data_IF_851239080159
#
_entry.id   IF_851239080159
#
_cell.length_a   1.000
_cell.length_b   1.000
_cell.length_c   1.000
_cell.angle_alpha   90.00
_cell.angle_beta   90.00
_cell.angle_gamma   90.00
#
_symmetry.space_group_name_H-M   'P 1'
#
loop_
_entity.id
_entity.type
_entity.pdbx_description
1 polymer ?
#
# COMPACT_ATOMS: atom_id res chain seq x y z
N UNK A 1 -11.08 21.62 6.89
CA UNK A 1 -10.24 21.26 5.74
C UNK A 1 -10.65 20.51 4.89
N UNK A 2 -10.37 21.09 3.37
CA UNK A 2 -10.59 20.65 2.43
C UNK A 2 -10.61 19.24 1.64
N UNK A 3 -11.80 18.38 1.64
CA UNK A 3 -11.63 17.04 1.21
C UNK A 3 -11.21 17.22 -0.35
N UNK A 4 -10.31 17.75 -1.17
CA UNK A 4 -10.23 17.50 -2.44
C UNK A 4 -10.90 16.15 -2.78
N UNK A 5 -11.51 16.35 -3.89
CA UNK A 5 -12.21 15.05 -4.10
C UNK A 5 -11.45 13.33 -4.31
N UNK A 6 -12.00 12.74 -3.77
CA UNK A 6 -11.55 11.46 -3.46
C UNK A 6 -12.38 10.71 -4.59
N UNK A 7 -11.57 10.53 -5.67
CA UNK A 7 -11.99 9.33 -7.08
C UNK A 7 -12.87 8.32 -6.73
N UNK A 8 -14.32 8.11 -6.14
CA UNK A 8 -14.94 6.75 -5.97
C UNK A 8 -15.03 5.61 -7.13
N UNK A 9 -13.96 5.85 -8.67
CA UNK A 9 -13.81 5.08 -9.51
C UNK A 9 -13.17 3.83 -9.44
N UNK A 10 -13.69 3.01 -9.68
CA UNK A 10 -13.15 1.65 -9.45
C UNK A 10 -11.57 1.35 -10.49
N UNK A 11 -10.66 0.86 -10.36
CA UNK A 11 -9.85 0.35 -10.92
C UNK A 11 -8.61 1.45 -11.50
N UNK A 12 -8.12 1.44 -10.14
CA UNK A 12 -6.67 2.44 -10.00
C UNK A 12 -5.57 1.77 -9.97
N UNK A 13 -4.06 2.27 -10.18
CA UNK A 13 -3.13 2.20 -9.84
C UNK A 13 -2.85 3.56 -8.84
N UNK A 14 -2.57 3.41 -7.67
CA UNK A 14 -2.58 4.05 -6.49
C UNK A 14 -1.06 3.81 -6.05
N UNK A 15 -0.79 5.36 -5.21
CA UNK A 15 0.81 5.55 -4.47
C UNK A 15 0.29 5.46 -2.56
N UNK A 16 0.78 5.38 -1.87
CA UNK A 16 0.55 5.74 -0.70
C UNK A 16 1.84 5.89 -0.36
N UNK A 17 1.80 7.58 0.29
CA UNK A 17 3.67 7.76 0.97
C UNK A 17 3.04 8.21 2.30
N UNK A 18 4.15 7.72 3.29
CA UNK A 18 4.33 8.19 4.39
C UNK A 18 4.89 9.59 4.87
N UNK A 19 4.93 10.18 5.97
CA UNK A 19 5.65 11.25 5.97
C UNK A 19 7.57 11.20 6.11
N UNK A 20 7.65 9.90 6.66
CA UNK A 20 9.07 9.54 6.50
C UNK A 20 9.52 9.65 4.74
N UNK A 21 9.05 9.90 3.91
CA UNK A 21 9.14 9.99 2.76
C UNK A 21 9.16 8.05 1.55
N UNK A 22 9.18 7.26 2.68
CA UNK A 22 8.67 5.87 1.91
C UNK A 22 7.31 5.87 1.11
N UNK A 23 7.89 4.96 0.52
CA UNK A 23 6.28 4.68 -0.49
C UNK A 23 5.70 3.20 -0.92
N UNK A 24 4.79 2.99 -1.12
CA UNK A 24 3.99 1.90 -1.79
C UNK A 24 3.36 2.09 -2.76
N UNK A 25 2.89 1.44 -3.70
CA UNK A 25 2.50 1.30 -5.17
C UNK A 25 2.30 0.18 -5.70
N UNK A 26 0.76 0.26 -5.61
CA UNK A 26 -0.20 -1.11 -5.78
C UNK A 26 -1.35 -0.99 -6.56
N UNK A 27 -1.82 -1.70 -6.88
CA UNK A 27 -3.28 -1.66 -8.06
C UNK A 27 -4.58 -2.68 -7.24
N UNK A 28 -5.93 -1.74 -7.54
CA UNK A 28 -7.23 -2.36 -6.68
C UNK A 28 -8.25 -2.45 -7.99
N UNK A 29 -8.99 -2.81 -7.94
CA UNK A 29 -10.16 -3.04 -9.20
C UNK A 29 -11.72 -2.42 -8.27
N UNK A 30 -11.10 -2.00 -7.15
CA UNK A 30 -12.33 -1.32 -6.23
C UNK A 30 -11.63 0.32 -6.10
N UNK A 31 -12.27 1.08 -5.62
CA UNK A 31 -11.89 2.32 -5.37
C UNK A 31 -10.56 2.67 -4.80
N UNK A 32 -10.08 3.73 -4.84
CA UNK A 32 -8.69 4.33 -4.04
C UNK A 32 -9.09 4.11 -2.29
N UNK A 33 -10.41 4.86 -2.14
CA UNK A 33 -10.75 5.07 -0.70
C UNK A 33 -11.25 3.67 -0.13
N UNK A 34 -11.68 2.84 -0.56
CA UNK A 34 -11.84 1.29 -0.14
C UNK A 34 -10.59 0.58 -0.20
N UNK A 35 -10.00 0.73 -0.73
CA UNK A 35 -8.54 0.06 -0.52
C UNK A 35 -7.71 0.63 0.53
N UNK A 36 -7.68 1.75 0.56
CA UNK A 36 -6.90 2.96 1.73
C UNK A 36 -7.67 2.59 2.98
N UNK A 37 -9.26 2.03 3.21
CA UNK A 37 -9.23 1.76 4.36
C UNK A 37 -8.68 0.25 5.17
N UNK A 38 -9.00 -0.48 3.53
CA UNK A 38 -8.19 -2.10 3.91
C UNK A 38 -6.76 -1.91 4.63
N UNK A 39 -5.91 -1.27 4.03
CA UNK A 39 -4.83 -0.54 4.59
C UNK A 39 -4.89 -0.04 5.93
N UNK A 40 -5.58 1.05 6.59
CA UNK A 40 -5.82 1.16 7.64
C UNK A 40 -6.21 0.30 8.81
N UNK A 41 -7.40 -0.42 8.10
CA UNK A 41 -7.85 -1.45 8.85
C UNK A 41 -6.78 -2.38 9.36
N UNK A 42 -6.03 -3.11 8.27
CA UNK A 42 -4.58 -3.35 8.76
C UNK A 42 -3.87 -3.21 9.86
N UNK A 43 -3.30 -1.91 10.05
CA UNK A 43 -2.55 -1.21 10.75
C UNK A 43 -3.39 -1.26 12.28
N UNK A 44 -4.55 -0.69 12.16
CA UNK A 44 -5.41 -0.56 13.40
C UNK A 44 -5.51 -2.28 14.57
N UNK A 45 -5.52 -2.74 13.42
CA UNK A 45 -5.96 -4.66 13.98
C UNK A 45 -4.00 -4.68 14.91
N UNK A 46 -3.26 -4.30 14.08
CA UNK A 46 -1.76 -4.98 14.15
C UNK A 46 -1.66 -3.61 15.54
N UNK A 47 -1.86 -2.48 15.59
CA UNK A 47 -2.03 -1.62 16.78
C UNK A 47 -2.45 -2.13 18.12
N UNK A 48 -3.53 -2.67 17.60
CA UNK A 48 -4.64 -3.01 19.19
C UNK A 48 -3.86 -5.05 19.41
N UNK A 49 -3.43 -5.60 18.16
CA UNK A 49 -3.03 -6.41 18.87
C UNK A 49 -1.25 -6.50 19.99
N UNK A 50 -0.18 -5.50 18.92
CA UNK A 50 0.38 -5.25 19.53
C UNK A 50 0.11 -4.25 21.54
N UNK A 51 -0.87 -3.48 21.88
CA UNK A 51 -1.33 -3.07 22.97
C UNK A 51 -1.62 -4.00 23.76
N UNK A 52 -2.41 -5.29 23.42
CA UNK A 52 -2.91 -6.09 24.17
C UNK A 52 -1.69 -6.95 24.61
N UNK A 53 -0.58 -7.09 24.09
CA UNK A 53 0.88 -8.11 23.69
C UNK A 53 1.37 -7.11 25.15
N UNK A 54 1.38 -5.81 25.77
CA UNK A 54 1.96 -5.20 26.36
C UNK A 54 1.45 -5.03 27.76
N UNK A 55 -0.42 -4.88 27.31
CA UNK A 55 -1.44 -5.12 28.70
C UNK A 55 -0.99 -6.51 29.73
N UNK A 56 -0.57 -6.61 30.81
CA UNK A 56 -1.39 -7.54 31.75
C UNK A 56 -2.69 -7.84 31.74
N UNK A 57 -3.20 -8.57 30.95
CA UNK A 57 -4.35 -9.48 31.07
C UNK A 57 -5.50 -8.96 32.06
N UNK A 58 -6.09 -7.95 31.90
CA UNK A 58 -7.60 -7.37 32.27
C UNK A 58 -8.31 -7.72 31.53
N UNK A 59 -8.74 -8.41 30.33
CA UNK A 59 -9.53 -8.50 29.63
C UNK A 59 -10.21 -9.71 28.90
N UNK A 60 -11.47 -9.62 28.45
CA UNK A 60 -12.09 -11.09 28.25
C UNK A 60 -10.61 -11.50 27.01
N UNK A 61 -10.68 -13.10 27.31
CA UNK A 61 -9.94 -14.29 26.41
C UNK A 61 -10.27 -13.92 25.05
N UNK A 62 -9.21 -13.64 23.67
CA UNK A 62 -9.73 -13.49 22.64
C UNK A 62 -8.83 -15.16 22.03
N UNK A 63 -9.37 -16.23 21.24
CA UNK A 63 -8.84 -17.01 20.78
C UNK A 63 -8.03 -17.02 19.84
N UNK A 64 -7.68 -15.76 19.52
CA UNK A 64 -6.02 -15.92 18.84
C UNK A 64 -4.86 -14.57 19.65
N UNK A 65 -3.68 -15.44 19.61
CA UNK A 65 -2.58 -14.87 20.39
C UNK A 65 -2.53 -14.14 19.22
N UNK A 66 -2.10 -13.07 20.54
CA UNK A 66 -1.60 -10.98 19.65
C UNK A 66 -0.38 -11.13 18.62
N UNK A 67 0.34 -12.12 19.10
CA UNK A 67 1.40 -11.94 17.91
C UNK A 67 1.50 -12.63 16.67
N UNK A 68 0.20 -13.77 16.54
CA UNK A 68 0.14 -14.26 15.34
C UNK A 68 -0.98 -13.47 14.58
N UNK A 69 -1.91 -12.47 15.60
CA UNK A 69 -2.70 -11.69 14.73
C UNK A 69 -1.47 -10.51 14.36
N UNK A 70 -0.51 -10.01 14.63
CA UNK A 70 0.85 -8.58 14.16
C UNK A 70 1.28 -9.80 12.98
N UNK A 71 1.35 -10.52 13.45
CA UNK A 71 2.50 -11.50 12.20
C UNK A 71 1.68 -11.89 11.19
N UNK A 72 0.14 -12.31 10.61
CA UNK A 72 -0.70 -12.35 10.09
C UNK A 72 -1.06 -10.71 9.23
N UNK A 73 -1.12 -9.76 10.21
CA UNK A 73 -1.36 -8.36 9.35
C UNK A 73 -0.09 -7.63 8.92
N UNK A 74 1.03 -8.26 9.41
CA UNK A 74 2.35 -7.26 8.53
C UNK A 74 2.62 -8.76 7.35
N UNK A 75 2.24 -9.99 7.29
CA UNK A 75 2.46 -11.10 6.30
C UNK A 75 1.31 -10.11 5.02
N UNK A 76 0.26 -10.07 5.44
CA UNK A 76 -1.06 -9.62 4.42
C UNK A 76 -0.87 -8.14 3.79
N UNK A 77 0.37 -6.98 4.59
CA UNK A 77 0.20 -6.17 3.78
C UNK A 77 1.80 -5.44 4.12
N UNK A 78 2.27 -4.59 2.79
CA UNK A 78 3.44 -4.23 3.18
C UNK A 78 3.16 -2.95 3.48
N UNK A 79 2.03 -1.86 3.98
CA UNK A 79 1.39 -0.72 4.35
C UNK A 79 1.83 -1.01 5.78
N UNK A 80 1.00 -2.52 6.40
CA UNK A 80 1.29 -2.69 7.72
C UNK A 80 2.66 -3.20 8.18
N UNK A 81 3.58 -4.20 7.46
CA UNK A 81 4.86 -4.12 7.88
C UNK A 81 5.30 -2.79 7.98
N UNK A 82 5.34 -1.82 7.02
CA UNK A 82 6.01 -0.37 7.03
C UNK A 82 5.47 0.61 8.22
N UNK A 83 4.50 0.55 8.87
CA UNK A 83 3.45 1.12 9.62
C UNK A 83 3.79 0.44 11.00
N UNK A 84 4.33 -0.30 11.09
CA UNK A 84 4.64 -1.41 12.76
C UNK A 84 5.93 -0.80 12.82
N UNK A 85 7.26 -0.28 11.86
CA UNK A 85 8.14 -0.02 12.46
C UNK A 85 8.45 1.71 12.32
N UNK A 86 7.20 2.19 11.56
CA UNK A 86 7.18 4.14 11.70
C UNK A 86 5.98 4.29 12.01
N UNK A 87 6.00 5.66 12.70
CA UNK A 87 4.72 6.23 13.04
C UNK A 87 4.18 7.61 12.36
N UNK A 88 4.61 7.40 10.77
CA UNK A 88 4.50 8.35 10.10
C UNK A 88 3.15 8.32 9.69
N UNK A 89 2.39 9.59 9.26
CA UNK A 89 1.09 9.39 8.52
C UNK A 89 0.99 9.00 7.16
N UNK A 90 -0.45 8.11 6.91
CA UNK A 90 -0.13 8.19 5.80
C UNK A 90 -1.39 8.55 4.92
N UNK A 91 -0.64 8.97 3.42
CA UNK A 91 -1.56 9.70 2.28
C UNK A 91 -1.73 8.63 0.85
N UNK A 92 -3.26 8.62 0.91
CA UNK A 92 -3.09 7.91 -0.73
C UNK A 92 -3.49 8.67 -1.51
N UNK A 93 -2.83 8.69 -3.19
CA UNK A 93 -3.18 9.13 -4.25
C UNK A 93 -3.25 8.50 -5.53
N UNK A 94 -4.61 8.68 -6.51
CA UNK A 94 -4.86 7.83 -7.62
C UNK A 94 -3.39 8.95 -8.45
N UNK A 95 -2.63 7.24 -8.76
CA UNK A 95 -1.67 7.68 -10.09
C UNK A 95 -2.28 7.59 -11.54
N UNK A 96 -3.48 6.52 -11.78
CA UNK A 96 -3.92 6.40 -13.14
C UNK A 96 -5.09 5.34 -12.84
N UNK A 97 -5.64 5.80 -13.74
CA UNK A 97 -6.97 4.42 -14.44
C UNK A 97 -6.64 3.59 -14.90
N UNK A 98 -7.33 2.30 -14.77
CA UNK A 98 -7.37 1.16 -15.88
C UNK A 98 -7.99 0.33 -15.12
N UNK A 99 -9.75 0.30 -16.22
CA UNK A 99 -10.23 -0.74 -15.55
C UNK A 99 -9.59 -2.19 -16.15
N UNK A 100 -8.80 -2.46 -16.98
CA UNK A 100 -8.50 -3.93 -17.04
C UNK A 100 -7.83 -4.74 -16.30
N UNK A 101 -7.91 -5.44 -15.60
CA UNK A 101 -7.15 -6.13 -14.43
C UNK A 101 -5.18 -6.66 -15.16
N UNK A 102 -5.55 -7.10 -16.03
CA UNK A 102 -4.10 -7.63 -16.52
C UNK A 102 -3.13 -6.14 -17.07
N UNK A 103 -3.92 -5.25 -17.20
CA UNK A 103 -3.16 -3.62 -18.00
C UNK A 103 -2.92 -3.22 -16.96
N UNK A 104 -3.68 -3.21 -15.52
CA UNK A 104 -3.36 -2.98 -14.04
C UNK A 104 -1.82 -3.31 -13.12
N UNK A 105 -2.08 -4.46 -13.70
CA UNK A 105 -0.73 -5.50 -13.05
C UNK A 105 0.48 -4.73 -13.69
N UNK A 106 0.68 -4.72 -15.13
CA UNK A 106 1.59 -4.25 -15.94
C UNK A 106 1.86 -2.91 -15.41
N UNK A 107 0.75 -1.45 -15.28
CA UNK A 107 1.29 -0.04 -15.45
C UNK A 107 1.57 -0.20 -13.41
N UNK A 108 1.05 -0.81 -12.42
CA UNK A 108 1.78 -1.34 -11.27
C UNK A 108 3.76 -1.81 -11.15
N UNK A 109 3.43 -2.59 -12.10
CA UNK A 109 4.92 -3.57 -12.18
C UNK A 109 5.63 -1.91 -12.97
N UNK A 110 4.89 -1.03 -13.87
CA UNK A 110 5.60 -0.36 -14.61
C UNK A 110 6.52 1.24 -13.39
N UNK A 111 5.58 0.92 -12.29
CA UNK A 111 5.47 2.76 -11.74
C UNK A 111 6.47 1.93 -10.39
N UNK A 112 5.91 0.43 -10.19
CA UNK A 112 7.21 0.06 -8.52
C UNK A 112 8.73 0.75 -9.28
N UNK A 113 8.63 -0.27 -10.51
CA UNK A 113 10.66 -0.72 -11.13
C UNK A 113 11.01 1.33 -11.42
N UNK A 114 10.23 2.29 -11.43
CA UNK A 114 10.63 3.50 -12.36
C UNK A 114 10.81 4.45 -11.22
N UNK A 115 10.10 3.97 -9.68
CA UNK A 115 10.13 4.57 -8.74
C UNK A 115 11.26 4.52 -7.77
N UNK A 116 11.20 4.96 -6.74
CA UNK A 116 11.55 4.44 -5.67
C UNK A 116 10.92 4.36 -4.66
N UNK A 117 10.40 3.04 -4.01
CA UNK A 117 8.96 2.44 -3.47
C UNK A 117 9.72 1.53 -2.17
N UNK A 118 10.05 2.14 -0.96
CA UNK A 118 10.91 1.48 0.01
C UNK A 118 9.77 0.69 0.93
N UNK A 119 8.29 0.82 0.09
CA UNK A 119 7.51 -0.50 0.85
C UNK A 119 6.88 -1.58 0.17
N UNK A 120 7.56 -1.37 -1.49
CA UNK A 120 7.31 -2.37 -1.98
C UNK A 120 8.40 -3.44 -1.63
N UNK A 121 7.74 -4.92 -1.39
CA UNK A 121 8.61 -6.07 -0.80
C UNK A 121 9.18 -6.72 -2.96
N UNK A 122 8.78 -6.22 -3.90
CA UNK A 122 9.03 -6.70 -5.36
C UNK A 122 8.63 -5.72 -5.95
N UNK A 123 8.63 -6.19 -7.45
CA UNK A 123 8.65 -5.10 -8.73
C UNK A 123 7.05 -5.78 -9.55
N UNK A 124 6.71 -6.28 -8.73
CA UNK A 124 5.36 -6.37 -9.22
C UNK A 124 5.44 -7.40 -10.77
N UNK A 125 4.17 -7.55 -11.44
CA UNK A 125 4.78 -8.68 -12.46
C UNK A 125 5.60 -9.07 -13.07
N UNK A 126 6.39 -9.49 -13.75
CA UNK A 126 7.18 -9.99 -14.67
C UNK A 126 7.40 -9.20 -16.62
N UNK A 127 8.07 -8.10 -16.24
CA UNK A 127 8.87 -7.10 -17.60
C UNK A 127 9.83 -7.27 -18.66
N UNK A 128 9.45 -7.51 -19.52
CA UNK A 128 10.51 -7.42 -20.76
C UNK A 128 11.54 -6.05 -20.57
N UNK A 129 12.70 -6.28 -20.94
CA UNK A 129 13.62 -5.03 -20.42
C UNK A 129 13.15 -3.40 -21.93
N UNK A 130 12.97 -4.56 -22.66
CA UNK A 130 12.48 -3.65 -23.96
C UNK A 130 11.07 -2.70 -23.38
N UNK A 131 10.73 -2.43 -22.00
CA UNK A 131 9.66 -1.32 -21.79
C UNK A 131 10.44 -0.77 -20.98
N UNK A 132 11.34 -0.99 -20.46
CA UNK A 132 12.58 -0.19 -19.37
C UNK A 132 13.40 0.89 -19.98
N UNK A 133 13.56 0.83 -20.89
CA UNK A 133 13.88 1.64 -22.25
C UNK A 133 13.20 2.90 -22.92
N UNK A 134 11.58 2.33 -23.17
CA UNK A 134 10.80 3.24 -23.59
C UNK A 134 10.11 3.84 -22.28
N UNK A 135 10.12 3.33 -21.15
CA UNK A 135 9.62 4.58 -20.13
C UNK A 135 10.53 5.28 -19.18
N UNK A 136 11.75 4.77 -19.32
CA UNK A 136 12.69 5.71 -19.63
C UNK A 136 13.06 6.77 -20.43
N UNK A 137 13.08 6.41 -21.20
CA UNK A 137 13.04 7.20 -22.58
C UNK A 137 11.71 8.78 -22.44
N UNK A 138 10.32 8.33 -22.36
CA UNK A 138 9.19 9.12 -22.50
C UNK A 138 8.85 9.45 -21.15
N UNK A 139 9.44 9.26 -19.90
CA UNK A 139 9.30 9.46 -17.97
C UNK A 139 7.70 8.95 -18.26
N UNK A 140 7.03 8.60 -18.95
CA UNK A 140 5.58 8.14 -18.78
C UNK A 140 5.30 7.32 -17.72
N UNK A 141 6.04 6.75 -16.44
CA UNK A 141 5.47 6.03 -15.13
C UNK A 141 6.36 7.41 -14.33
N UNK A 142 7.33 7.99 -14.48
CA UNK A 142 7.54 9.31 -13.76
C UNK A 142 6.59 9.64 -12.37
N UNK A 143 6.74 9.72 -11.49
CA UNK A 143 5.84 10.62 -10.23
C UNK A 143 6.49 11.67 -9.71
N UNK A 144 5.89 12.61 -10.09
CA UNK A 144 6.52 13.84 -8.97
C UNK A 144 6.76 13.75 -7.90
N UNK A 145 8.17 13.65 -7.16
CA UNK A 145 7.43 13.66 -5.71
C UNK A 145 7.16 15.21 -4.68
#
# INVERSE_FOLDING_TARGET
MTIASVNEKPGVVYRITCSCNASYIGETGNSLLDRFKEHRAGVTRYENAMERLNETQQGRPQPKEPRNIMEDAVKGSAVVEHSSQCSGDLQANTICRESLFRVRKFKEAFFIRHNTCQMNRGKGVEVSELWTDLINRTRCCYIST
#
